data_IF_325259359188
#
_entry.id   IF_325259359188
#
_cell.length_a   1.000
_cell.length_b   1.000
_cell.length_c   1.000
_cell.angle_alpha   90.00
_cell.angle_beta   90.00
_cell.angle_gamma   90.00
#
_symmetry.space_group_name_H-M   'P 1'
#
loop_
_entity.id
_entity.type
_entity.pdbx_description
1 polymer ?
#
# COMPACT_ATOMS: atom_id res chain seq x y z
N UNK A 1 -26.42 -5.55 -18.62
CA UNK A 1 -25.87 -5.63 -17.70
C UNK A 1 -24.32 -5.77 -17.49
N UNK A 2 -24.04 -6.20 -18.69
CA UNK A 2 -22.23 -6.14 -18.21
C UNK A 2 -21.50 -5.11 -18.02
N UNK A 3 -21.68 -3.92 -18.94
CA UNK A 3 -20.66 -2.32 -19.40
C UNK A 3 -20.31 -1.99 -17.65
N UNK A 4 -22.02 -1.78 -17.05
CA UNK A 4 -21.29 -0.90 -15.73
C UNK A 4 -20.33 -1.68 -14.43
N UNK A 5 -20.45 -3.02 -14.45
CA UNK A 5 -19.55 -3.52 -13.74
C UNK A 5 -18.04 -3.79 -14.09
N UNK A 6 -17.78 -4.13 -15.58
CA UNK A 6 -16.39 -3.87 -16.89
C UNK A 6 -15.82 -2.26 -15.88
N UNK A 7 -16.80 -1.05 -16.49
CA UNK A 7 -16.43 -0.12 -15.73
C UNK A 7 -15.97 0.26 -14.76
N UNK A 8 -16.88 -0.07 -13.68
CA UNK A 8 -16.55 -0.07 -12.37
C UNK A 8 -15.10 -0.92 -11.77
N UNK A 9 -14.76 -1.68 -12.45
CA UNK A 9 -13.79 -2.93 -11.91
C UNK A 9 -12.44 -2.27 -12.53
N UNK A 10 -12.50 -1.55 -14.04
CA UNK A 10 -11.33 -0.49 -14.75
C UNK A 10 -11.24 0.75 -13.74
N UNK A 11 -12.36 1.36 -13.39
CA UNK A 11 -12.09 2.38 -11.99
C UNK A 11 -10.86 2.11 -10.97
N UNK A 12 -11.50 1.12 -10.17
CA UNK A 12 -11.30 0.70 -8.89
C UNK A 12 -9.89 0.19 -9.15
N UNK A 13 -9.40 -0.20 -10.55
CA UNK A 13 -8.08 -0.99 -10.81
C UNK A 13 -7.16 0.60 -10.70
N UNK A 14 -7.76 1.64 -11.51
CA UNK A 14 -7.08 2.49 -11.84
C UNK A 14 -6.77 3.38 -10.43
N UNK A 15 -7.76 3.27 -9.75
CA UNK A 15 -7.74 3.99 -8.07
C UNK A 15 -6.64 3.53 -7.29
N UNK A 16 -6.30 1.95 -7.46
CA UNK A 16 -5.40 1.12 -6.77
C UNK A 16 -4.23 1.81 -7.30
N UNK A 17 -3.84 1.33 -8.62
CA UNK A 17 -2.80 1.92 -8.74
C UNK A 17 -2.19 3.35 -8.49
N UNK A 18 -3.34 4.45 -8.54
CA UNK A 18 -2.34 5.50 -8.28
C UNK A 18 -2.08 5.30 -6.72
N UNK A 19 -2.99 4.78 -5.55
CA UNK A 19 -2.81 4.93 -4.98
C UNK A 19 -1.11 3.65 -4.37
N UNK A 20 -1.26 2.86 -5.11
CA UNK A 20 0.39 2.45 -5.26
C UNK A 20 1.63 3.24 -5.60
N UNK A 21 0.96 4.10 -6.68
CA UNK A 21 2.29 5.28 -6.99
C UNK A 21 2.25 5.72 -6.31
N UNK A 22 1.44 6.36 -5.28
CA UNK A 22 1.71 7.24 -3.82
C UNK A 22 2.32 6.68 -3.11
N UNK A 23 1.77 5.64 -2.68
CA UNK A 23 2.97 4.66 -1.58
C UNK A 23 4.65 4.62 -2.51
N UNK A 24 4.72 4.40 -3.78
CA UNK A 24 5.96 4.43 -4.31
C UNK A 24 7.25 5.56 -3.83
N UNK A 25 5.81 6.22 -3.89
CA UNK A 25 6.50 8.08 -4.33
C UNK A 25 6.88 8.50 -2.55
N UNK A 26 6.23 7.97 -1.76
CA UNK A 26 6.72 8.38 -0.32
C UNK A 26 7.55 7.33 0.14
N UNK A 27 7.82 6.61 -0.39
CA UNK A 27 9.07 5.85 -0.06
C UNK A 27 10.10 5.91 -1.14
N UNK A 28 10.61 6.85 -1.96
CA UNK A 28 11.37 7.71 -2.88
C UNK A 28 11.47 8.62 -2.10
N UNK A 29 10.84 9.49 -2.00
CA UNK A 29 10.74 11.04 -0.90
C UNK A 29 11.65 10.51 0.01
N UNK A 30 11.51 9.50 1.31
CA UNK A 30 12.08 9.19 2.23
C UNK A 30 13.80 8.62 1.74
N UNK A 31 13.75 7.78 0.74
CA UNK A 31 15.03 7.55 0.50
C UNK A 31 16.09 8.56 0.00
N UNK A 32 15.51 9.76 -0.81
CA UNK A 32 16.33 10.76 -1.42
C UNK A 32 16.48 11.74 -0.88
N UNK A 33 15.31 12.16 0.28
CA UNK A 33 15.13 13.48 1.02
C UNK A 33 15.36 13.26 2.78
N UNK A 34 14.95 12.37 3.21
CA UNK A 34 15.11 12.05 4.67
C UNK A 34 16.20 10.95 4.99
N UNK A 35 17.35 10.36 4.24
CA UNK A 35 18.44 9.74 4.83
C UNK A 35 19.27 10.97 4.64
N UNK A 36 19.57 12.00 5.90
CA UNK A 36 20.31 12.55 6.52
C UNK A 36 21.69 11.91 6.70
N UNK A 37 22.38 12.37 5.82
CA UNK A 37 23.93 11.44 5.98
C UNK A 37 24.82 11.61 5.01
N UNK A 38 25.42 12.88 4.64
CA UNK A 38 26.02 13.07 3.49
C UNK A 38 25.93 12.51 2.24
N UNK A 39 26.66 12.47 1.49
CA UNK A 39 27.21 11.47 0.36
C UNK A 39 27.36 10.12 0.76
N UNK A 40 26.01 9.43 0.54
CA UNK A 40 26.33 7.96 1.14
C UNK A 40 27.64 7.04 -0.04
N UNK A 41 27.82 6.34 1.08
CA UNK A 41 28.92 5.67 0.75
C UNK A 41 28.40 4.55 -0.70
N UNK A 42 29.08 4.01 -1.14
CA UNK A 42 28.68 2.56 -2.04
C UNK A 42 27.52 1.70 -1.47
N UNK A 43 28.07 1.31 -0.18
CA UNK A 43 27.53 0.48 0.77
C UNK A 43 26.11 1.08 1.09
N UNK A 44 26.09 2.46 1.57
CA UNK A 44 24.89 3.29 1.99
C UNK A 44 24.13 3.08 0.75
N UNK A 45 24.62 3.72 -0.48
CA UNK A 45 23.59 3.33 -1.09
C UNK A 45 22.45 2.12 -1.78
N UNK A 46 23.31 1.07 -2.01
CA UNK A 46 23.20 -0.32 -2.14
C UNK A 46 21.58 -0.70 -1.25
N UNK A 47 21.97 0.08 0.29
CA UNK A 47 21.22 -0.29 1.36
C UNK A 47 19.87 0.50 1.31
N UNK A 48 20.08 1.87 0.68
CA UNK A 48 18.67 2.65 0.69
C UNK A 48 17.90 2.08 -0.70
N UNK A 49 19.10 2.05 -1.67
CA UNK A 49 17.91 0.85 -2.80
C UNK A 49 16.94 -0.06 -2.60
N UNK A 50 17.79 -1.27 -1.37
CA UNK A 50 17.17 -2.37 -1.13
C UNK A 50 16.26 -2.16 -0.38
N UNK A 51 16.22 -1.09 0.70
CA UNK A 51 15.23 -0.58 1.42
C UNK A 51 13.76 0.14 0.71
N UNK A 52 14.44 0.60 -0.58
CA UNK A 52 13.48 0.96 -1.41
C UNK A 52 12.38 0.50 -2.02
N UNK A 53 13.72 -0.89 -2.61
CA UNK A 53 12.68 -1.77 -3.09
C UNK A 53 11.86 -2.47 -2.29
N UNK A 54 12.25 -2.87 -1.37
CA UNK A 54 11.75 -3.41 0.45
C UNK A 54 10.42 -2.98 0.13
N UNK A 55 9.95 -1.99 0.45
CA UNK A 55 9.14 -0.91 0.93
C UNK A 55 7.98 -0.99 -0.61
N UNK A 56 8.34 -1.12 -1.38
CA UNK A 56 7.94 -0.85 -2.41
C UNK A 56 7.06 -2.06 -3.13
N UNK A 57 7.38 -3.35 -2.32
CA UNK A 57 6.62 -5.13 -1.97
C UNK A 57 5.56 -4.67 -2.03
N UNK A 58 4.58 -4.31 -1.21
CA UNK A 58 3.46 -4.23 -0.84
C UNK A 58 2.46 -3.62 -1.87
N UNK A 59 3.25 -2.99 -2.53
CA UNK A 59 2.03 -2.14 -3.22
C UNK A 59 2.38 -2.94 -5.05
N UNK A 60 3.69 -3.30 -5.11
CA UNK A 60 3.52 -4.33 -6.34
C UNK A 60 2.28 -5.23 -5.86
N UNK A 61 2.67 -6.03 -4.88
CA UNK A 61 1.49 -6.99 -4.61
C UNK A 61 -0.27 -6.53 -4.80
N UNK A 62 -0.60 -5.50 -3.98
CA UNK A 62 -1.78 -4.85 -4.89
C UNK A 62 -1.84 -4.34 -6.06
N UNK A 63 -0.91 -3.84 -6.94
CA UNK A 63 -1.13 -4.19 -7.79
C UNK A 63 -1.02 -5.00 -8.90
N UNK A 64 -0.36 -6.10 -8.91
CA UNK A 64 -0.70 -7.61 -8.91
C UNK A 64 -2.04 -7.97 -8.84
N UNK A 65 -2.61 -7.78 -7.88
CA UNK A 65 -3.80 -8.06 -7.00
C UNK A 65 -4.91 -7.69 -8.19
N UNK A 66 -5.24 -6.32 -8.22
CA UNK A 66 -6.20 -5.40 -9.29
C UNK A 66 -5.61 -5.81 -10.42
N UNK A 67 -4.43 -6.00 -11.15
CA UNK A 67 -4.59 -5.77 -12.65
C UNK A 67 -4.34 -7.75 -13.22
N UNK A 68 -3.50 -8.32 -12.63
CA UNK A 68 -3.20 -10.04 -12.84
C UNK A 68 -4.42 -10.68 -12.13
N UNK A 69 -4.47 -10.65 -10.96
CA UNK A 69 -5.96 -11.42 -10.65
C UNK A 69 -7.25 -10.97 -10.48
N UNK A 70 -7.29 -9.61 -11.19
CA UNK A 70 -8.61 -9.18 -11.73
C UNK A 70 -9.46 -8.87 -10.58
N UNK A 71 -8.90 -8.38 -9.34
CA UNK A 71 -9.47 -7.99 -7.90
C UNK A 71 -9.84 -6.57 -8.21
N UNK A 72 -9.90 -5.71 -8.62
CA UNK A 72 -9.76 -4.18 -8.26
C UNK A 72 -10.38 -4.18 -6.74
N UNK A 73 -11.21 -4.73 -6.61
CA UNK A 73 -12.38 -4.19 -5.32
C UNK A 73 -11.33 -4.69 -4.05
N UNK A 74 -10.87 -6.03 -3.73
CA UNK A 74 -9.77 -6.32 -2.77
C UNK A 74 -8.53 -5.43 -2.71
N UNK A 75 -8.12 -5.25 -4.20
CA UNK A 75 -6.80 -4.76 -3.78
C UNK A 75 -7.24 -3.04 -3.53
N UNK A 76 -8.03 -2.64 -3.95
CA UNK A 76 -8.09 -1.55 -3.23
C UNK A 76 -8.23 -0.91 -2.29
N UNK A 77 -9.20 -2.19 -1.34
CA UNK A 77 -8.95 -1.92 0.14
C UNK A 77 -7.04 -2.18 0.99
N UNK A 78 -6.39 -3.28 0.38
CA UNK A 78 -5.55 -3.93 0.86
C UNK A 78 -4.44 -2.64 0.54
N UNK A 79 -4.11 -2.04 -0.62
CA UNK A 79 -3.18 -0.53 -1.10
C UNK A 79 -3.66 0.61 -0.25
N UNK A 80 -5.06 0.63 0.46
CA UNK A 80 -5.55 2.10 1.59
C UNK A 80 -4.97 1.56 2.77
N UNK A 81 -5.06 0.51 2.72
CA UNK A 81 -4.45 0.14 4.03
C UNK A 81 -3.21 0.54 4.77
N UNK A 82 -2.18 -0.20 3.43
CA UNK A 82 -0.79 -0.20 3.39
C UNK A 82 -0.39 0.95 3.59
N UNK A 83 -1.25 2.16 2.35
CA UNK A 83 -0.55 3.38 2.53
C UNK A 83 -0.74 4.14 3.76
N UNK A 84 -2.18 4.46 4.32
CA UNK A 84 -2.32 4.59 5.58
C UNK A 84 -0.97 4.51 6.62
N UNK A 85 -0.44 3.40 6.79
CA UNK A 85 -0.26 2.83 7.64
C UNK A 85 1.40 3.28 7.23
N UNK A 86 1.96 3.26 5.76
CA UNK A 86 3.17 4.27 5.55
C UNK A 86 3.15 5.35 5.79
N UNK A 87 1.70 6.04 5.66
CA UNK A 87 1.68 7.53 6.11
C UNK A 87 1.96 7.77 7.45
N UNK A 88 1.62 6.84 8.68
CA UNK A 88 1.72 6.86 9.96
C UNK A 88 2.80 6.35 10.48
N UNK A 89 3.69 5.63 9.89
CA UNK A 89 5.51 5.11 10.14
C UNK A 89 6.27 6.56 10.04
N UNK A 90 5.76 7.09 8.36
CA UNK A 90 6.66 8.07 8.26
C UNK A 90 6.35 9.30 9.32
N UNK A 91 4.99 10.08 10.01
CA UNK A 91 4.83 10.24 10.80
C UNK A 91 5.86 10.35 11.82
N UNK A 92 5.74 9.23 12.33
CA UNK A 92 6.09 8.54 13.60
C UNK A 92 7.70 8.17 13.54
N UNK A 93 8.24 8.79 12.21
CA UNK A 93 9.50 8.33 12.16
C UNK A 93 10.43 9.80 12.07
N UNK A 94 9.66 10.95 11.02
CA UNK A 94 10.09 12.02 10.76
C UNK A 94 9.54 13.00 11.17
N UNK A 95 8.28 13.30 12.00
CA UNK A 95 7.31 14.10 12.11
C UNK A 95 7.78 14.32 14.43
N UNK A 96 7.21 12.83 14.78
CA UNK A 96 7.43 12.67 16.15
C UNK A 96 7.94 11.52 16.68
N UNK A 97 9.01 11.48 16.36
CA UNK A 97 10.06 10.41 17.11
C UNK A 97 10.21 9.92 17.84
N UNK A 98 9.68 8.97 18.53
CA UNK A 98 9.45 8.23 19.88
C UNK A 98 10.54 7.64 20.26
N UNK A 99 11.48 7.66 20.07
CA UNK A 99 12.98 7.04 20.36
C UNK A 99 13.74 6.81 19.56
N UNK A 100 15.09 6.28 19.50
CA UNK A 100 16.23 6.24 18.66
C UNK A 100 15.59 5.17 18.06
N UNK A 101 15.45 4.60 18.46
CA UNK A 101 14.84 2.72 17.19
C UNK A 101 13.63 3.33 16.63
N UNK A 102 13.14 4.49 16.23
CA UNK A 102 12.20 4.45 15.17
C UNK A 102 12.48 4.80 13.96
N UNK A 103 13.49 4.33 13.45
CA UNK A 103 13.64 4.03 12.24
C UNK A 103 14.18 2.58 12.05
N UNK A 104 13.89 1.93 13.15
CA UNK A 104 13.49 0.16 12.59
C UNK A 104 12.26 0.14 12.19
N UNK A 105 11.55 0.80 12.63
CA UNK A 105 9.96 0.93 12.08
C UNK A 105 9.95 0.78 10.62
N UNK A 106 11.05 1.64 9.98
CA UNK A 106 11.28 1.76 8.25
C UNK A 106 11.34 0.46 7.84
N UNK A 107 12.30 -0.42 8.82
CA UNK A 107 12.94 -1.84 8.46
C UNK A 107 11.55 -2.72 8.18
N UNK A 108 10.60 -2.81 9.49
CA UNK A 108 9.84 -3.07 9.91
C UNK A 108 8.16 -3.57 8.95
N UNK A 109 7.85 -2.44 8.43
CA UNK A 109 6.99 -0.97 8.28
C UNK A 109 6.72 -2.39 6.76
N UNK A 110 6.96 -3.05 5.43
CA UNK A 110 6.74 -3.48 4.51
C UNK A 110 6.26 -4.97 5.07
N UNK A 111 6.92 -5.30 6.10
CA UNK A 111 6.39 -6.81 6.58
C UNK A 111 5.49 -6.65 7.34
N UNK A 112 5.06 -5.85 7.79
CA UNK A 112 3.40 -5.23 8.69
C UNK A 112 2.41 -5.26 7.51
N UNK A 113 2.73 -4.34 6.60
CA UNK A 113 1.87 -3.83 5.50
C UNK A 113 1.76 -5.50 4.44
N UNK A 114 2.38 -6.38 4.51
CA UNK A 114 2.21 -8.18 3.72
C UNK A 114 1.37 -8.59 4.59
N UNK A 115 1.79 -8.64 5.66
CA UNK A 115 1.08 -9.81 6.85
C UNK A 115 -0.38 -8.93 7.28
N UNK A 116 -0.17 -8.03 7.89
CA UNK A 116 -1.79 -7.44 8.49
C UNK A 116 -2.16 -6.70 7.95
N UNK A 117 -1.59 -5.21 7.90
CA UNK A 117 -2.66 -4.19 7.00
C UNK A 117 -2.90 -4.92 5.99
N UNK A 118 -2.00 -4.92 4.93
CA UNK A 118 -2.67 -4.99 3.77
C UNK A 118 -4.19 -6.14 3.46
N UNK A 119 -3.44 -7.16 4.40
CA UNK A 119 -4.68 -7.95 4.20
C UNK A 119 -6.15 -7.79 5.02
N UNK A 120 -6.04 -7.28 6.11
CA UNK A 120 -7.01 -6.54 6.66
C UNK A 120 -7.99 -5.94 5.70
N UNK A 121 -6.97 -4.68 5.25
CA UNK A 121 -8.12 -3.74 4.52
C UNK A 121 -8.92 -4.76 3.26
N UNK A 122 -8.03 -5.62 2.65
CA UNK A 122 -8.61 -6.41 1.41
C UNK A 122 -9.72 -7.01 2.30
N UNK A 123 -9.75 -7.63 3.45
CA UNK A 123 -10.72 -8.41 3.89
C UNK A 123 -12.21 -7.75 4.43
N UNK A 124 -11.57 -6.41 4.69
CA UNK A 124 -12.93 -4.75 5.17
C UNK A 124 -13.37 -4.99 3.86
N UNK A 125 -12.59 -4.57 2.81
CA UNK A 125 -13.08 -4.13 0.98
C UNK A 125 -13.86 -5.21 0.85
N UNK A 126 -13.51 -6.54 1.08
CA UNK A 126 -14.49 -7.72 0.62
C UNK A 126 -15.57 -7.38 1.41
N UNK A 127 -15.48 -7.51 2.46
CA UNK A 127 -16.90 -7.87 3.45
C UNK A 127 -17.70 -6.08 3.44
N UNK A 128 -17.80 -5.19 2.71
CA UNK A 128 -17.96 -4.35 2.42
C UNK A 128 -18.69 -4.73 0.86
N UNK A 129 -17.99 -5.40 0.06
CA UNK A 129 -18.92 -5.51 -1.17
C UNK A 129 -19.82 -6.96 -1.07
N UNK A 130 -19.78 -7.76 -0.12
CA UNK A 130 -20.17 -8.55 0.42
C UNK A 130 -21.74 -8.11 0.70
N UNK A 131 -21.45 -7.19 1.53
CA UNK A 131 -22.73 -6.66 2.23
C UNK A 131 -24.04 -5.43 1.58
N UNK A 132 -22.83 -4.52 0.94
CA UNK A 132 -23.27 -3.63 -0.18
C UNK A 132 -23.92 -4.21 -1.34
N UNK A 133 -22.82 -5.05 -1.91
CA UNK A 133 -23.05 -5.28 -3.40
C UNK A 133 -23.99 -6.76 -3.80
N UNK A 134 -24.87 -6.78 -2.99
CA UNK A 134 -25.86 -8.20 -2.92
C UNK A 134 -27.03 -7.39 -3.80
N UNK A 135 -27.69 -7.42 -5.06
CA UNK A 135 -28.64 -6.99 -5.83
C UNK A 135 -29.83 -7.60 -4.31
N UNK A 136 -30.82 -7.24 -4.18
CA UNK A 136 -31.83 -7.29 -3.16
C UNK A 136 -32.86 -8.05 -4.34
N UNK A 137 -31.98 -9.87 -3.75
CA UNK A 137 -33.05 -11.10 -3.99
C UNK A 137 -34.46 -10.70 -3.37
N UNK A 138 -35.47 -10.34 -4.42
CA UNK A 138 -36.43 -10.96 -4.54
C UNK A 138 -37.57 -11.72 -3.53
N UNK A 139 -37.61 -10.81 -2.79
CA UNK A 139 -39.09 -11.29 -2.25
C UNK A 139 -39.95 -11.96 -2.77
N UNK A 140 -40.17 -13.39 -2.65
CA UNK A 140 -40.96 -13.83 -3.85
C UNK A 140 -42.64 -13.52 -3.50
#
# INVERSE_FOLDING_TARGET
MGWRKVRQATRLAKVTLGLCALGVLLHAYTAVFKSNGGTPSAGGTLFLLGLLLWSCLPYALWAAVAVVRHQPGLAVGGAVATLAFDFYMHYSVFVAPSGSTAALGLLFAPLWNLLLFGPLGAALSWSLLRLFGQPASQGS
#
